data_IF_003824685181
#
_entry.id   IF_003824685181
#
_cell.length_a   1.000
_cell.length_b   1.000
_cell.length_c   1.000
_cell.angle_alpha   90.00
_cell.angle_beta   90.00
_cell.angle_gamma   90.00
#
_symmetry.space_group_name_H-M   'P 1'
#
loop_
_entity.id
_entity.type
_entity.pdbx_description
1 polymer ?
#
# COMPACT_ATOMS: atom_id res chain seq x y z
N UNK A 1 4.04 -7.11 -10.44
CA UNK A 1 4.26 -6.19 -9.27
C UNK A 1 2.30 -6.41 -9.45
N UNK A 2 2.20 -6.73 -8.62
CA UNK A 2 0.75 -6.91 -7.79
C UNK A 2 -0.02 -5.33 -7.91
N UNK A 3 -1.36 -4.98 -8.95
CA UNK A 3 -2.07 -4.59 -9.00
C UNK A 3 -2.73 -3.51 -7.73
N UNK A 4 -2.92 -2.24 -7.74
CA UNK A 4 -3.64 -1.59 -6.17
C UNK A 4 -4.86 -1.61 -6.80
N UNK A 5 -5.80 -2.23 -5.76
CA UNK A 5 -7.05 -2.34 -5.58
C UNK A 5 -7.92 -1.26 -6.36
N UNK A 6 -8.91 -1.39 -7.17
CA UNK A 6 -9.73 -0.74 -7.85
C UNK A 6 -10.91 -0.17 -7.23
N UNK A 7 -11.72 -1.18 -6.24
CA UNK A 7 -12.81 -0.56 -5.36
C UNK A 7 -12.60 1.03 -4.55
N UNK A 8 -14.06 1.08 -4.37
CA UNK A 8 -13.45 2.55 -3.11
C UNK A 8 -13.12 2.46 -1.86
N UNK A 9 -13.57 1.13 -1.41
CA UNK A 9 -12.85 0.46 0.35
C UNK A 9 -12.48 -0.87 0.24
N UNK A 10 -11.19 -0.92 -0.11
CA UNK A 10 -9.89 -1.73 0.11
C UNK A 10 -9.84 -1.70 1.63
N UNK A 11 -9.97 -2.96 2.67
CA UNK A 11 -9.16 -3.16 3.35
C UNK A 11 -7.95 -3.16 3.31
N UNK A 12 -7.45 -2.91 4.72
CA UNK A 12 -5.88 -2.89 4.89
C UNK A 12 -4.99 -4.16 4.30
N UNK A 13 -5.57 -4.84 4.29
CA UNK A 13 -5.27 -6.71 4.04
C UNK A 13 -5.33 -6.89 2.59
N UNK A 14 -6.03 -6.29 1.94
CA UNK A 14 -5.89 -6.55 0.07
C UNK A 14 -5.28 -5.12 -0.28
N UNK A 15 -4.73 -3.98 0.15
CA UNK A 15 -4.15 -3.21 -0.10
C UNK A 15 -2.44 -3.77 0.17
N UNK A 16 -2.54 -4.53 1.09
CA UNK A 16 -1.16 -5.19 1.28
C UNK A 16 -0.87 -6.61 0.60
N UNK A 17 -1.89 -7.22 0.18
CA UNK A 17 -2.18 -8.41 -0.40
C UNK A 17 -1.58 -9.49 0.62
N UNK A 18 -2.04 -9.26 1.90
CA UNK A 18 -1.68 -9.68 3.00
C UNK A 18 -2.66 -10.60 3.42
N UNK A 19 -2.34 -12.17 3.73
CA UNK A 19 -3.80 -12.41 4.65
C UNK A 19 -3.65 -12.20 6.03
N UNK A 20 -4.86 -12.70 6.67
CA UNK A 20 -5.28 -11.95 7.85
C UNK A 20 -4.14 -12.30 8.96
N UNK A 21 -3.95 -13.50 9.01
CA UNK A 21 -2.40 -13.93 10.16
C UNK A 21 -1.07 -13.67 9.70
N UNK A 22 -1.04 -12.80 8.50
CA UNK A 22 0.30 -12.43 8.04
C UNK A 22 1.19 -11.64 9.58
N UNK A 23 2.60 -11.67 9.50
CA UNK A 23 3.03 -11.73 10.83
C UNK A 23 3.80 -9.80 10.86
N UNK A 24 3.95 -9.17 11.99
CA UNK A 24 4.43 -7.67 12.17
C UNK A 24 5.27 -7.85 11.01
N UNK A 25 6.60 -8.87 10.55
CA UNK A 25 7.52 -8.40 10.07
C UNK A 25 7.06 -9.07 8.60
N UNK A 26 6.38 -9.81 7.89
CA UNK A 26 5.14 -9.51 6.56
C UNK A 26 4.70 -8.41 6.09
N UNK A 27 3.99 -7.32 7.47
CA UNK A 27 3.71 -6.38 7.07
C UNK A 27 4.73 -5.43 6.91
N UNK A 28 5.64 -5.26 7.75
CA UNK A 28 6.67 -4.20 7.74
C UNK A 28 7.32 -4.85 6.19
N UNK A 29 7.97 -5.32 5.72
CA UNK A 29 8.72 -5.92 4.55
C UNK A 29 7.64 -5.83 3.60
N UNK A 30 6.51 -6.06 3.61
CA UNK A 30 5.59 -5.47 2.05
C UNK A 30 5.31 -4.06 2.71
N UNK A 31 5.22 -3.14 3.55
CA UNK A 31 5.42 -1.62 3.54
C UNK A 31 6.14 -1.07 2.53
N UNK A 32 7.39 -1.68 2.81
CA UNK A 32 8.82 -1.50 1.98
C UNK A 32 8.30 -1.50 0.54
N UNK A 33 8.20 -2.80 0.26
CA UNK A 33 7.86 -2.61 -0.87
C UNK A 33 7.04 -2.21 -1.83
N UNK A 34 4.93 -1.84 -1.08
CA UNK A 34 4.57 -0.80 -1.14
C UNK A 34 4.85 0.62 -1.73
N UNK A 35 5.66 1.40 -0.51
CA UNK A 35 6.53 2.60 -0.53
C UNK A 35 7.21 2.59 -2.20
N UNK A 36 8.77 1.76 -1.95
CA UNK A 36 8.93 1.80 -2.62
C UNK A 36 8.57 1.50 -4.51
N UNK A 37 7.30 1.14 -4.69
CA UNK A 37 6.20 1.09 -5.80
C UNK A 37 5.06 2.29 -6.08
N UNK A 38 4.81 2.64 -5.12
CA UNK A 38 3.98 4.00 -4.95
C UNK A 38 4.16 4.81 -4.41
N UNK A 39 5.56 5.53 -3.89
CA UNK A 39 6.02 6.18 -3.47
C UNK A 39 5.80 7.97 -4.61
N UNK A 40 5.00 9.45 -4.30
CA UNK A 40 4.99 9.87 -5.31
C UNK A 40 6.18 10.00 -6.37
N UNK A 41 7.05 10.23 -5.91
CA UNK A 41 8.72 10.34 -6.83
C UNK A 41 9.07 9.24 -6.97
N UNK A 42 8.38 7.81 -6.71
CA UNK A 42 8.69 6.21 -7.85
C UNK A 42 8.30 6.81 -8.94
N UNK A 43 9.80 5.63 -9.54
CA UNK A 43 9.65 6.01 -10.82
C UNK A 43 8.54 5.13 -11.64
N UNK A 44 8.30 3.85 -10.97
CA UNK A 44 7.49 2.98 -11.13
C UNK A 44 5.78 3.33 -10.82
N UNK A 45 5.44 4.66 -10.06
CA UNK A 45 4.36 4.66 -10.89
C UNK A 45 3.90 6.32 -11.59
N UNK A 46 4.89 6.50 -12.40
CA UNK A 46 5.25 8.16 -12.73
C UNK A 46 4.08 8.25 -13.97
N UNK A 47 3.54 7.21 -14.63
CA UNK A 47 2.56 7.35 -15.62
C UNK A 47 1.02 7.29 -14.85
N UNK A 48 1.34 7.38 -13.56
CA UNK A 48 -0.39 7.27 -12.60
C UNK A 48 -0.35 9.12 -12.40
N UNK A 49 -1.59 9.80 -12.40
CA UNK A 49 -1.78 10.97 -12.30
C UNK A 49 -1.12 11.68 -10.82
N UNK A 50 -0.81 12.34 -10.90
CA UNK A 50 -0.16 12.90 -9.20
C UNK A 50 -1.44 12.87 -8.36
N UNK A 51 -2.56 13.12 -8.46
CA UNK A 51 -3.20 13.08 -7.21
C UNK A 51 -3.87 11.91 -6.64
N UNK A 52 -3.89 10.80 -7.69
CA UNK A 52 -4.13 9.43 -7.60
C UNK A 52 -2.36 8.72 -6.93
N UNK A 53 -1.17 9.03 -7.54
CA UNK A 53 -0.31 8.84 -6.46
C UNK A 53 -0.47 8.69 -5.19
N UNK A 54 -0.62 10.20 -4.93
CA UNK A 54 -0.61 10.57 -3.17
C UNK A 54 -1.70 10.06 -2.56
N UNK A 55 -2.89 9.81 -3.26
CA UNK A 55 -4.15 8.99 -2.49
C UNK A 55 -3.79 7.51 -2.37
N UNK A 56 -2.62 6.89 -2.95
CA UNK A 56 -2.45 5.23 -3.02
C UNK A 56 -1.58 5.47 -2.13
N UNK A 57 -0.67 6.09 -1.70
CA UNK A 57 0.36 6.57 -0.86
C UNK A 57 -0.40 6.77 0.59
N UNK A 58 -0.97 7.51 0.96
CA UNK A 58 -1.96 7.85 1.95
C UNK A 58 -2.35 6.54 2.28
N UNK A 59 -3.59 5.80 1.30
CA UNK A 59 -3.79 4.56 1.83
C UNK A 59 -3.14 3.77 2.03
N UNK A 60 -1.84 3.31 1.71
CA UNK A 60 -0.60 2.34 2.06
C UNK A 60 0.13 2.99 3.60
N UNK A 61 -0.17 4.07 3.82
CA UNK A 61 0.27 4.36 5.01
C UNK A 61 -1.08 4.49 5.75
N UNK A 62 -1.81 4.77 5.81
CA UNK A 62 -3.35 4.19 6.68
C UNK A 62 -3.42 2.95 7.01
N UNK A 63 -3.40 2.23 6.09
CA UNK A 63 -3.42 0.49 6.25
C UNK A 63 -2.08 -0.17 6.77
N UNK A 64 -1.02 0.58 6.90
CA UNK A 64 0.11 -0.02 7.64
C UNK A 64 0.06 0.76 9.03
N UNK A 65 -0.46 1.62 9.22
CA UNK A 65 -0.75 2.07 11.12
C UNK A 65 -1.88 1.34 11.65
N UNK A 66 -2.97 0.63 10.88
CA UNK A 66 -4.36 -0.41 10.86
C UNK A 66 -3.33 -1.99 11.31
N UNK A 67 -2.73 -2.11 10.04
CA UNK A 67 -2.23 -3.53 10.32
C UNK A 67 -1.34 -3.65 11.81
N UNK A 68 -0.33 -2.66 11.31
CA UNK A 68 0.61 -2.63 12.99
C UNK A 68 -0.14 -1.97 14.66
N UNK A 69 -1.45 -2.14 14.41
CA UNK A 69 -2.37 -2.03 15.40
C UNK A 69 -2.42 -0.52 15.98
N UNK A 70 -2.19 0.92 15.07
CA UNK A 70 -2.11 2.16 16.05
C UNK A 70 -3.06 2.77 15.90
#
# INVERSE_FOLDING_TARGET
HLPFPTHAHPTPHEIFHLPLGATQQDIKARYYDLVRAHHPDSPLCRDVPAPERHARFQRITAAYDVLRGR
#
